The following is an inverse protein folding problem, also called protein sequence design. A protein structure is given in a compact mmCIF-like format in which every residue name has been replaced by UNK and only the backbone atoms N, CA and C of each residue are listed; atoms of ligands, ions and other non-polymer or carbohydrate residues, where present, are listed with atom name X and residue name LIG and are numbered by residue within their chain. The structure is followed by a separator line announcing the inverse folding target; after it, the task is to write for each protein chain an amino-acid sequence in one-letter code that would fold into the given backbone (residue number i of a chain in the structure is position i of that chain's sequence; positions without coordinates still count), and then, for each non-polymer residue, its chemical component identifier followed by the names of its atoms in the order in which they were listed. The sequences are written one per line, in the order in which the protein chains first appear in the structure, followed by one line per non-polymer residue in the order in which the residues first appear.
data_IF_848548332188
#
_entry.id   IF_848548332188
#
_cell.length_a   1.000
_cell.length_b   1.000
_cell.length_c   1.000
_cell.angle_alpha   90.00
_cell.angle_beta   90.00
_cell.angle_gamma   90.00
#
_symmetry.space_group_name_H-M   'P 1'
#
loop_
_entity.id
_entity.type
_entity.pdbx_description
1 polymer ?
#
# COMPACT_ATOMS: atom_id res chain seq x y z
N UNK A 1 -3.23 2.17 20.70
CA UNK A 1 -5.15 1.94 20.86
C UNK A 1 -5.68 1.25 21.80
N UNK A 2 -5.33 0.17 22.99
CA UNK A 2 -5.94 0.01 23.91
C UNK A 2 -6.75 0.85 24.35
N UNK A 3 -6.14 1.73 24.87
CA UNK A 3 -6.33 3.32 25.73
C UNK A 3 -7.61 4.08 25.37
N UNK A 4 -8.53 3.65 25.55
CA UNK A 4 -9.51 4.83 25.07
C UNK A 4 -9.61 6.56 25.32
N UNK A 5 -8.92 6.78 26.22
CA UNK A 5 -8.26 7.99 26.28
C UNK A 5 -7.52 8.35 25.33
N UNK A 6 -6.44 7.56 24.80
CA UNK A 6 -5.27 7.93 23.81
C UNK A 6 -5.68 7.96 22.53
N UNK A 7 -7.08 7.05 22.25
CA UNK A 7 -7.74 7.36 21.04
C UNK A 7 -8.17 8.40 20.85
N UNK A 8 -8.96 9.04 21.98
CA UNK A 8 -9.95 10.14 21.72
C UNK A 8 -8.49 11.59 21.65
N UNK A 9 -7.92 11.05 22.45
CA UNK A 9 -6.89 12.13 22.10
C UNK A 9 -6.27 12.49 20.35
N UNK A 10 -5.88 11.11 19.82
CA UNK A 10 -5.59 10.95 19.04
C UNK A 10 -6.51 11.86 18.02
N UNK A 11 -8.08 11.67 18.07
CA UNK A 11 -8.95 11.89 17.04
C UNK A 11 -8.75 13.42 17.54
N UNK A 12 -9.03 14.17 18.20
CA UNK A 12 -9.17 15.49 18.64
C UNK A 12 -7.97 16.26 17.47
N UNK A 13 -6.92 15.43 18.02
CA UNK A 13 -5.36 16.20 16.73
C UNK A 13 -6.02 15.75 15.58
N UNK A 14 -6.43 14.76 14.99
CA UNK A 14 -6.69 14.69 13.29
C UNK A 14 -7.56 15.37 13.45
N UNK A 15 -8.77 15.87 13.98
CA UNK A 15 -10.11 16.73 13.80
C UNK A 15 -9.29 18.17 13.65
N UNK A 16 -8.83 18.69 14.63
CA UNK A 16 -7.71 20.27 14.73
C UNK A 16 -7.18 20.29 13.90
N UNK A 17 -6.09 18.83 13.15
CA UNK A 17 -5.34 19.36 11.89
C UNK A 17 -5.70 19.34 10.83
N UNK A 18 -7.22 18.29 10.49
CA UNK A 18 -7.36 18.31 9.30
C UNK A 18 -8.71 19.85 8.83
N UNK A 19 -9.31 20.44 10.01
CA UNK A 19 -9.94 21.53 9.84
C UNK A 19 -8.74 22.71 9.70
N UNK A 20 -7.91 23.12 10.43
CA UNK A 20 -6.40 23.62 9.97
C UNK A 20 -6.04 23.71 8.89
N UNK A 21 -5.91 22.46 8.39
CA UNK A 21 -5.46 21.98 6.79
C UNK A 21 -6.52 22.73 5.72
N UNK A 22 -8.02 22.76 6.27
CA UNK A 22 -9.03 22.79 5.31
C UNK A 22 -9.11 21.58 4.37
N UNK A 23 -8.83 20.26 4.48
CA UNK A 23 -8.88 18.75 4.01
C UNK A 23 -10.27 18.34 4.25
N UNK A 24 -10.23 17.51 3.30
CA UNK A 24 -11.30 16.68 3.48
C UNK A 24 -11.57 15.47 3.90
N UNK A 25 -10.64 15.60 5.07
CA UNK A 25 -10.39 13.91 5.48
C UNK A 25 -9.21 13.26 6.13
N UNK A 26 -9.01 12.19 6.31
CA UNK A 26 -7.95 11.50 6.58
C UNK A 26 -7.86 10.12 6.17
N UNK A 27 -6.36 10.06 5.74
CA UNK A 27 -5.68 8.70 5.39
C UNK A 27 -5.41 8.20 6.81
N UNK A 28 -5.15 6.81 7.33
CA UNK A 28 -4.93 6.32 8.47
C UNK A 28 -3.80 4.95 7.86
N UNK A 29 -2.84 5.15 8.04
CA UNK A 29 -1.26 4.64 7.54
C UNK A 29 -1.11 3.89 9.03
N UNK A 30 -1.36 2.74 9.24
CA UNK A 30 -0.54 1.87 10.39
C UNK A 30 -0.05 0.74 9.78
N UNK A 31 1.32 0.79 9.65
CA UNK A 31 2.00 -0.53 9.19
C UNK A 31 2.34 -1.37 10.24
N UNK A 32 2.60 -2.53 9.52
CA UNK A 32 3.18 -3.57 10.76
C UNK A 32 2.27 -3.57 12.24
N UNK A 33 1.24 -3.92 11.58
CA UNK A 33 -0.03 -3.95 12.65
C UNK A 33 0.13 -5.37 13.15
N UNK A 34 -0.10 -5.33 14.93
CA UNK A 34 -0.14 -6.73 15.08
C UNK A 34 -1.52 -7.03 15.22
N UNK A 35 -1.65 -8.21 14.76
CA UNK A 35 -2.99 -9.38 15.43
C UNK A 35 -3.64 -8.88 16.50
N UNK A 36 -2.93 -8.81 17.64
CA UNK A 36 -3.75 -8.35 18.83
C UNK A 36 -4.50 -7.14 19.02
N UNK A 37 -4.29 -6.38 17.73
CA UNK A 37 -4.95 -5.22 18.01
C UNK A 37 -5.96 -4.70 17.11
N UNK A 38 -6.13 -6.09 16.77
CA UNK A 38 -7.14 -6.16 15.52
C UNK A 38 -8.39 -5.62 15.99
N UNK A 39 -8.93 -6.10 17.19
CA UNK A 39 -10.40 -5.45 17.43
C UNK A 39 -10.11 -3.85 17.95
N UNK A 40 -9.00 -2.97 18.37
CA UNK A 40 -8.86 -2.16 19.07
C UNK A 40 -8.85 -0.75 17.98
N UNK A 41 -8.19 -1.80 16.60
CA UNK A 41 -8.35 -0.79 15.37
C UNK A 41 -9.75 -0.79 14.87
N UNK A 42 -10.72 -1.70 14.95
CA UNK A 42 -11.90 -1.21 14.42
C UNK A 42 -12.82 -0.46 15.34
N UNK A 43 -12.41 -0.60 16.58
CA UNK A 43 -12.86 0.29 17.61
C UNK A 43 -12.64 2.03 17.07
N UNK A 44 -11.40 2.23 16.75
CA UNK A 44 -10.26 3.05 16.55
C UNK A 44 -10.94 3.96 15.68
N UNK A 45 -11.32 3.15 14.27
CA UNK A 45 -12.19 3.76 13.05
C UNK A 45 -13.31 3.67 13.15
N UNK A 46 -14.00 3.00 13.79
CA UNK A 46 -15.68 3.29 14.44
C UNK A 46 -15.49 4.86 14.49
N UNK A 47 -15.03 5.13 15.77
CA UNK A 47 -14.81 6.03 16.92
C UNK A 47 -14.46 7.42 15.71
N UNK A 48 -13.46 7.13 15.13
CA UNK A 48 -12.64 8.41 14.17
C UNK A 48 -13.68 8.88 13.01
N UNK A 49 -14.46 7.65 12.65
CA UNK A 49 -15.51 8.11 11.39
C UNK A 49 -16.81 8.76 11.85
N UNK A 50 -17.20 8.46 12.68
CA UNK A 50 -18.17 9.28 13.50
C UNK A 50 -17.70 10.46 13.72
N UNK A 51 -16.59 11.00 14.40
CA UNK A 51 -16.20 12.07 14.60
C UNK A 51 -16.06 12.98 13.66
N UNK A 52 -15.28 12.69 12.44
CA UNK A 52 -15.10 13.34 11.62
C UNK A 52 -16.11 13.49 10.29
N UNK A 53 -17.24 12.87 10.13
CA UNK A 53 -18.63 13.04 9.35
C UNK A 53 -19.22 13.99 10.60
N UNK A 54 -19.66 13.49 11.67
CA UNK A 54 -20.20 14.50 12.16
C UNK A 54 -19.57 16.13 12.79
N UNK A 55 -18.22 16.36 13.16
CA UNK A 55 -17.49 17.65 12.50
C UNK A 55 -17.32 17.83 11.57
N UNK A 56 -17.29 17.49 10.15
CA UNK A 56 -16.82 17.74 9.37
C UNK A 56 -17.76 17.15 7.77
N UNK A 57 -19.09 17.34 7.61
CA UNK A 57 -20.21 16.63 7.23
C UNK A 57 -19.54 16.56 5.32
N UNK A 58 -19.43 15.42 5.05
CA UNK A 58 -18.69 14.86 4.20
C UNK A 58 -17.04 14.70 3.78
N UNK A 59 -16.61 14.49 5.10
CA UNK A 59 -15.11 13.84 5.06
C UNK A 59 -15.20 12.63 5.06
N UNK A 60 -13.83 12.68 4.03
CA UNK A 60 -13.43 10.88 4.06
C UNK A 60 -12.79 10.30 5.36
N UNK A 61 -13.00 8.81 5.85
CA UNK A 61 -12.02 8.55 6.50
C UNK A 61 -11.93 7.10 5.73
N UNK A 62 -10.51 7.07 5.35
CA UNK A 62 -9.46 6.02 4.48
C UNK A 62 -8.80 5.16 5.25
N UNK A 63 -8.00 4.06 5.07
CA UNK A 63 -6.75 3.45 5.46
C UNK A 63 -6.36 2.56 4.17
N UNK A 64 -4.97 2.98 4.83
CA UNK A 64 -3.81 2.37 3.57
C UNK A 64 -3.55 1.00 4.59
N UNK A 65 -3.92 0.06 3.46
CA UNK A 65 -3.81 -1.41 4.13
C UNK A 65 -2.28 -2.09 3.03
N UNK A 66 -2.15 -3.08 3.56
CA UNK A 66 -0.79 -3.40 3.03
C UNK A 66 -1.62 -4.67 1.70
N UNK A 67 -0.55 -4.58 0.55
CA UNK A 67 -1.26 -5.48 -0.55
C UNK A 67 -1.24 -7.18 0.11
N UNK A 68 -0.86 -7.45 1.31
CA UNK A 68 -0.95 -8.90 1.87
C UNK A 68 -0.62 -8.37 2.95
N UNK A 69 -1.74 -9.37 3.74
CA UNK A 69 -2.12 -9.20 5.32
C UNK A 69 -1.14 -10.90 6.01
N UNK A 70 0.22 -10.73 6.05
CA UNK A 70 0.65 -11.90 6.63
C UNK A 70 0.30 -11.71 8.14
N UNK A 71 0.16 -10.82 8.70
CA UNK A 71 -0.33 -10.96 10.42
C UNK A 71 -1.17 -11.00 10.66
N UNK A 72 -2.33 -11.05 9.49
CA UNK A 72 -4.09 -11.57 10.21
C UNK A 72 -4.36 -10.58 11.51
N UNK A 73 -4.20 -9.23 10.33
CA UNK A 73 -4.18 -8.17 12.00
C UNK A 73 -5.35 -7.31 11.38
N UNK A 74 -5.92 -7.33 9.84
CA UNK A 74 -7.38 -6.51 9.41
C UNK A 74 -8.23 -7.07 9.49
N UNK A 75 -9.71 -6.62 10.09
CA UNK A 75 -10.90 -6.81 10.06
C UNK A 75 -11.48 -6.00 8.84
N UNK A 76 -11.12 -6.96 7.62
CA UNK A 76 -11.49 -6.31 5.85
C UNK A 76 -13.06 -6.34 5.89
N UNK A 77 -14.06 -6.91 6.65
CA UNK A 77 -15.26 -6.89 6.14
C UNK A 77 -15.51 -5.62 6.83
N UNK A 78 -15.24 -5.85 8.27
CA UNK A 78 -15.82 -4.93 9.33
C UNK A 78 -15.07 -3.56 9.00
N UNK A 79 -14.37 -2.90 8.87
CA UNK A 79 -13.24 -1.89 8.58
C UNK A 79 -13.98 -1.25 6.67
N UNK A 80 -14.07 -2.00 6.44
CA UNK A 80 -14.95 -1.56 5.03
C UNK A 80 -16.29 -1.07 4.85
N UNK A 81 -17.28 -1.64 5.96
CA UNK A 81 -18.48 -0.93 6.71
C UNK A 81 -18.10 0.42 6.85
N UNK A 82 -17.08 0.32 7.78
CA UNK A 82 -17.15 1.54 8.90
C UNK A 82 -16.62 2.68 8.52
N UNK A 83 -15.89 2.70 7.48
CA UNK A 83 -14.65 3.80 7.32
C UNK A 83 -15.34 3.90 5.59
N UNK A 84 -14.59 4.96 5.07
CA UNK A 84 -15.31 5.49 3.63
C UNK A 84 -14.15 4.71 2.11
N UNK A 85 -13.42 4.08 2.89
CA UNK A 85 -12.57 3.40 1.62
C UNK A 85 -11.14 2.55 1.99
N UNK A 86 -10.84 1.25 1.67
CA UNK A 86 -9.63 0.94 1.75
C UNK A 86 -8.99 1.05 0.66
N UNK A 87 -7.21 1.36 1.21
CA UNK A 87 -6.59 1.70 0.22
C UNK A 87 -5.48 0.87 -0.06
N UNK A 88 -5.56 0.36 -1.13
CA UNK A 88 -4.48 -1.07 -1.33
C UNK A 88 -3.64 0.03 -1.95
N UNK A 89 -2.58 -0.42 -1.02
CA UNK A 89 -1.31 -0.66 -1.43
C UNK A 89 -0.31 -1.15 -2.51
N UNK A 90 -1.02 -1.25 -3.71
CA UNK A 90 -0.46 -2.03 -4.64
C UNK A 90 0.61 -1.91 -5.54
N UNK A 91 1.85 -1.94 -4.59
CA UNK A 91 3.28 -1.78 -4.87
C UNK A 91 4.01 -2.41 -3.52
N UNK A 92 5.17 -2.60 -3.48
CA UNK A 92 6.90 -3.20 -2.84
C UNK A 92 6.38 -4.83 -2.29
N UNK A 93 5.52 -5.42 -3.58
CA UNK A 93 5.79 -6.74 -4.04
C UNK A 93 7.50 -7.42 -4.05
N UNK A 94 8.17 -6.52 -5.01
CA UNK A 94 9.45 -6.54 -4.51
C UNK A 94 9.76 -5.03 -4.13
N UNK A 95 11.12 -4.78 -3.04
CA UNK A 95 11.38 -4.09 -2.60
C UNK A 95 13.46 -3.90 -2.32
N UNK A 96 13.39 -2.97 -1.78
CA UNK A 96 14.99 -2.80 -1.61
C UNK A 96 15.10 -4.04 -1.30
N UNK A 97 14.81 -4.83 0.21
CA UNK A 97 15.63 -5.82 0.76
C UNK A 97 14.84 -7.45 0.19
N UNK A 98 14.49 -7.46 -0.88
CA UNK A 98 14.32 -8.47 -1.86
C UNK A 98 15.73 -9.26 -2.13
N UNK A 99 15.96 -10.62 -1.98
CA UNK A 99 16.56 -11.42 -2.22
C UNK A 99 16.68 -11.41 -3.99
N UNK A 100 16.04 -11.53 -4.73
CA UNK A 100 15.76 -10.96 -6.22
C UNK A 100 15.32 -9.81 -6.40
N UNK A 101 15.79 -9.42 -8.02
CA UNK A 101 15.21 -8.42 -8.56
C UNK A 101 13.96 -9.00 -9.01
N UNK A 102 13.00 -7.49 -8.92
CA UNK A 102 11.32 -8.48 -9.69
C UNK A 102 10.51 -7.21 -9.35
N UNK A 103 9.48 -7.42 -10.06
CA UNK A 103 8.36 -6.26 -9.91
C UNK A 103 8.10 -5.34 -8.59
N UNK A 104 7.68 -4.48 -8.99
CA UNK A 104 7.27 -3.70 -7.64
C UNK A 104 5.79 -3.66 -7.09
N UNK A 105 5.43 -3.61 -8.89
CA UNK A 105 4.13 -3.96 -8.58
C UNK A 105 3.38 -4.98 -10.09
N UNK A 106 3.66 -6.05 -10.01
CA UNK A 106 3.05 -7.18 -10.75
C UNK A 106 1.78 -6.82 -11.05
N UNK A 107 1.41 -6.87 -12.44
CA UNK A 107 -0.26 -7.15 -12.40
C UNK A 107 -0.52 -8.23 -12.53
N UNK A 108 -0.21 -9.17 -12.81
CA UNK A 108 -0.15 -10.91 -13.45
C UNK A 108 0.95 -11.91 -12.91
N UNK A 109 0.79 -12.63 -13.03
CA UNK A 109 2.00 -13.70 -12.92
C UNK A 109 1.93 -14.56 -11.57
N UNK A 110 2.58 -15.21 -11.34
CA UNK A 110 2.65 -16.80 -10.52
C UNK A 110 3.11 -15.77 -8.87
N UNK A 111 2.61 -16.30 -7.80
CA UNK A 111 2.50 -15.23 -6.41
C UNK A 111 1.51 -14.83 -6.15
N UNK A 112 2.05 -13.43 -5.45
CA UNK A 112 0.94 -12.22 -4.57
C UNK A 112 1.41 -11.10 -6.26
N UNK A 113 0.29 -10.67 -6.58
CA UNK A 113 0.15 -9.43 -7.85
C UNK A 113 -1.06 -8.60 -7.68
N UNK A 114 -0.96 -7.69 -8.15
CA UNK A 114 -2.08 -6.95 -8.04
C UNK A 114 -3.80 -7.42 -8.02
N UNK A 115 -3.67 -8.36 -9.53
CA UNK A 115 -4.80 -9.24 -9.92
C UNK A 115 -5.01 -9.84 -8.48
N UNK A 116 -3.99 -10.50 -7.58
CA UNK A 116 -4.26 -11.36 -6.43
C UNK A 116 -4.70 -10.44 -5.13
N UNK A 117 -4.16 -9.43 -4.85
CA UNK A 117 -4.56 -8.57 -4.08
C UNK A 117 -5.96 -8.21 -3.96
N UNK A 118 -6.43 -7.34 -5.34
CA UNK A 118 -7.72 -6.89 -5.29
C UNK A 118 -8.78 -8.24 -5.38
N UNK A 119 -8.57 -9.63 -5.67
CA UNK A 119 -9.04 -10.54 -5.29
C UNK A 119 -9.86 -10.71 -4.14
N UNK A 120 -8.52 -10.91 -3.54
CA UNK A 120 -8.15 -11.21 -1.72
C UNK A 120 -9.01 -10.30 -0.99
N UNK A 121 -8.97 -8.64 -1.69
CA UNK A 121 -9.39 -8.08 -1.27
C UNK A 121 -11.26 -8.00 -0.84
N UNK A 122 -11.43 -8.20 -2.23
CA UNK A 122 -13.14 -8.13 -2.24
C UNK A 122 -13.53 -9.72 -1.69
N UNK A 123 -12.93 -10.74 -1.68
CA UNK A 123 -13.44 -11.93 -0.96
C UNK A 123 -13.50 -11.50 0.50
N UNK A 124 -12.33 -10.39 0.82
CA UNK A 124 -12.55 -10.57 2.52
C UNK A 124 -13.46 -9.29 2.82
N UNK A 125 -14.01 -8.44 2.11
CA UNK A 125 -15.05 -7.35 2.00
C UNK A 125 -16.29 -7.63 2.02
N UNK A 126 -16.38 -8.95 1.77
CA UNK A 126 -17.76 -9.47 1.09
C UNK A 126 -18.28 -8.73 -0.34
N UNK A 127 -17.24 -8.46 -1.11
CA UNK A 127 -17.64 -8.01 -2.29
C UNK A 127 -17.92 -6.38 -2.14
N UNK A 128 -17.65 -5.61 -1.28
CA UNK A 128 -17.60 -4.31 -1.23
C UNK A 128 -16.84 -3.88 -2.34
N UNK A 129 -17.24 -3.56 -3.34
CA UNK A 129 -16.11 -2.90 -4.31
C UNK A 129 -16.26 -1.48 -4.24
N UNK A 130 -17.03 -1.31 -4.19
CA UNK A 130 -17.40 0.39 -3.91
C UNK A 130 -16.34 1.14 -3.11
N UNK A 131 -15.82 0.55 -1.96
CA UNK A 131 -15.10 0.90 -0.75
C UNK A 131 -13.37 0.39 -0.80
N UNK A 132 -13.19 0.11 -1.90
CA UNK A 132 -11.90 -0.36 -2.67
C UNK A 132 -11.15 0.24 -3.45
N UNK A 133 -9.65 1.06 -3.02
CA UNK A 133 -9.37 1.64 -4.20
C UNK A 133 -7.57 0.95 -4.25
N UNK A 134 -7.56 1.45 -5.27
CA UNK A 134 -6.00 0.62 -5.69
C UNK A 134 -5.12 1.80 -5.87
N UNK A 135 -4.29 1.81 -4.98
CA UNK A 135 -2.66 2.30 -4.85
C UNK A 135 -1.78 1.75 -5.91
N UNK A 136 -1.10 2.55 -6.96
CA UNK A 136 -0.08 2.24 -7.80
C UNK A 136 1.20 3.04 -7.63
N UNK A 137 2.28 3.06 -7.84
CA UNK A 137 3.60 3.28 -7.48
C UNK A 137 4.25 4.03 -8.96
N UNK A 138 4.36 5.42 -8.49
CA UNK A 138 4.98 6.28 -9.28
C UNK A 138 6.46 5.88 -9.67
N UNK A 139 7.08 5.06 -8.66
CA UNK A 139 8.85 4.52 -8.23
C UNK A 139 8.70 3.19 -8.70
N UNK A 140 10.09 2.55 -8.68
CA UNK A 140 10.95 0.97 -8.79
C UNK A 140 11.83 1.30 -8.13
N UNK A 141 12.25 -0.27 -8.38
CA UNK A 141 13.73 -0.26 -7.52
C UNK A 141 14.84 -0.64 -8.52
N UNK A 142 16.11 -0.48 -8.03
CA UNK A 142 16.84 -0.70 -8.45
C UNK A 142 17.91 -1.61 -7.36
N UNK A 143 18.77 -2.60 -8.16
CA UNK A 143 19.61 -3.06 -7.96
C UNK A 143 21.12 -3.87 -7.99
N UNK A 144 22.01 -3.79 -7.60
CA UNK A 144 22.96 -4.79 -7.91
C UNK A 144 22.80 -6.40 -7.66
N UNK A 145 23.04 -6.63 -8.74
CA UNK A 145 22.62 -8.11 -9.21
C UNK A 145 23.39 -9.31 -9.93
N UNK A 146 23.45 -10.78 -9.51
CA UNK A 146 24.37 -11.55 -10.03
C UNK A 146 24.08 -11.85 -11.79
N UNK A 147 23.14 -11.21 -12.69
CA UNK A 147 22.97 -11.20 -13.36
C UNK A 147 21.96 -10.29 -14.09
N UNK A 148 22.30 -9.96 -15.74
CA UNK A 148 21.17 -9.30 -16.41
C UNK A 148 19.71 -9.73 -16.84
N UNK A 149 20.14 -10.63 -15.61
CA UNK A 149 18.30 -11.66 -16.22
C UNK A 149 17.32 -11.24 -14.93
N UNK A 150 15.71 -10.71 -15.66
CA UNK A 150 14.93 -10.76 -14.77
C UNK A 150 14.86 -12.16 -13.55
N UNK A 151 14.85 -11.60 -12.67
CA UNK A 151 14.72 -12.29 -11.54
C UNK A 151 15.61 -13.10 -10.93
N UNK A 152 17.19 -12.14 -11.38
CA UNK A 152 18.73 -12.67 -10.39
C UNK A 152 18.55 -11.80 -9.13
N UNK A 153 19.49 -12.98 -8.49
CA UNK A 153 19.49 -12.57 -7.07
C UNK A 153 20.52 -11.43 -6.80
N UNK A 154 19.94 -10.58 -5.85
CA UNK A 154 20.55 -9.21 -5.24
C UNK A 154 21.73 -9.45 -4.82
N UNK A 155 22.52 -8.24 -4.89
CA UNK A 155 23.61 -8.29 -3.90
C UNK A 155 23.77 -6.79 -2.77
N UNK A 156 23.29 -7.04 -2.02
CA UNK A 156 22.74 -6.25 -1.24
C UNK A 156 21.38 -5.09 -0.95
N UNK A 157 21.47 -4.08 -0.86
CA UNK A 157 19.71 -3.25 -0.67
C UNK A 157 19.78 -2.35 -1.80
N UNK A 158 18.97 -2.60 -2.34
CA UNK A 158 18.20 -1.68 -3.30
C UNK A 158 17.86 -0.56 -2.85
N UNK A 159 17.86 0.22 -3.90
CA UNK A 159 17.32 1.53 -4.13
C UNK A 159 16.13 1.92 -4.80
N UNK A 160 15.20 3.15 -3.84
CA UNK A 160 14.01 3.22 -4.85
C UNK A 160 14.35 4.40 -5.74
N UNK A 161 14.07 4.12 -7.05
CA UNK A 161 14.11 5.88 -7.97
C UNK A 161 12.83 5.85 -8.10
N UNK A 162 11.99 7.18 -8.50
CA UNK A 162 11.10 7.76 -9.12
C UNK A 162 11.26 7.85 -10.44
N UNK A 163 9.92 7.54 -10.87
CA UNK A 163 9.86 7.28 -12.51
C UNK A 163 10.27 8.38 -13.06
N UNK A 164 9.87 9.87 -12.92
CA UNK A 164 11.06 10.53 -13.38
C UNK A 164 12.64 10.28 -13.37
N UNK A 165 12.97 9.71 -12.85
CA UNK A 165 14.61 9.68 -12.67
C UNK A 165 14.74 7.85 -13.70
N UNK A 166 13.91 6.76 -14.02
CA UNK A 166 14.08 5.48 -14.51
C UNK A 166 13.80 5.83 -15.48
N UNK A 167 12.66 6.59 -16.07
CA UNK A 167 11.98 7.43 -17.81
C UNK A 167 13.55 7.15 -18.71
N UNK A 168 13.74 8.07 -18.39
CA UNK A 168 15.47 8.54 -18.96
C UNK A 168 16.73 7.12 -19.12
N UNK A 169 16.92 6.63 -18.13
CA UNK A 169 17.64 5.20 -17.75
C UNK A 169 17.08 4.13 -18.93
N UNK A 170 15.69 4.05 -18.74
CA UNK A 170 15.70 2.97 -19.22
C UNK A 170 15.26 3.00 -21.30
N UNK A 171 15.11 4.44 -21.30
CA UNK A 171 15.30 4.56 -23.05
C UNK A 171 17.14 4.39 -23.10
N UNK A 172 18.35 4.62 -22.39
CA UNK A 172 18.95 4.82 -22.27
C UNK A 172 19.86 3.42 -22.74
N UNK A 173 19.49 2.64 -21.41
CA UNK A 173 19.85 1.23 -21.74
C UNK A 173 19.01 -0.08 -22.49
N UNK A 174 17.76 0.28 -22.80
CA UNK A 174 16.70 -0.39 -23.42
C UNK A 174 15.79 -0.82 -22.10
N UNK A 175 14.63 -0.66 -22.97
CA UNK A 175 13.22 -0.78 -22.16
C UNK A 175 13.20 -1.68 -22.45
N UNK A 176 12.87 -3.47 -21.32
CA UNK A 176 12.24 -4.14 -21.50
C UNK A 176 11.40 -4.87 -21.22
N UNK A 177 10.65 -5.74 -21.48
CA UNK A 177 9.11 -6.21 -20.66
C UNK A 177 8.70 -7.83 -20.22
N UNK A 178 8.71 -7.33 -19.33
CA UNK A 178 8.26 -8.73 -18.33
C UNK A 178 7.09 -9.36 -18.11
N UNK A 179 6.99 -10.50 -19.97
CA UNK A 179 5.24 -10.63 -19.90
C UNK A 179 4.54 -11.68 -19.16
N UNK A 180 5.23 -12.22 -18.10
CA UNK A 180 4.07 -12.94 -16.53
C UNK A 180 3.77 -11.54 -16.03
N UNK A 181 4.43 -10.73 -15.60
CA UNK A 181 3.89 -10.07 -14.58
C UNK A 181 3.48 -8.52 -15.21
N UNK A 182 3.78 -8.67 -16.50
CA UNK A 182 2.99 -7.36 -17.13
C UNK A 182 4.01 -6.10 -16.73
N UNK A 183 5.00 -5.80 -16.58
CA UNK A 183 5.61 -4.78 -15.66
C UNK A 183 6.78 -4.48 -16.85
N UNK A 184 7.25 -3.07 -17.25
CA UNK A 184 8.20 -2.97 -17.45
C UNK A 184 9.95 -2.83 -16.76
N UNK A 185 11.03 -2.86 -17.17
CA UNK A 185 12.22 -2.87 -16.35
C UNK A 185 13.55 -3.16 -17.48
N UNK A 186 14.19 -2.54 -16.53
CA UNK A 186 15.63 -2.46 -17.74
C UNK A 186 16.85 -3.23 -16.73
N UNK A 187 17.76 -3.51 -17.49
CA UNK A 187 19.50 -3.77 -16.78
C UNK A 187 20.52 -3.35 -17.42
N UNK A 188 21.58 -2.92 -16.64
CA UNK A 188 23.24 -2.25 -17.32
C UNK A 188 23.97 -2.60 -16.55
N UNK A 189 25.37 -2.74 -17.08
CA UNK A 189 26.23 -3.07 -16.32
C UNK A 189 27.08 -1.88 -16.01
N UNK A 190 27.64 -2.19 -15.07
CA UNK A 190 28.80 -0.37 -14.71
C UNK A 190 30.14 -0.38 -14.99
N UNK A 191 30.93 -0.10 -15.94
CA UNK A 191 31.64 -0.58 -16.74
C UNK A 191 32.77 0.26 -15.82
#
# INVERSE_FOLDING_TARGET
LSSAENRQNLIDNLLAQVQAGNADGVNIDFESFPSSQRSNMVTFITDLTEAFHSAIPGSQVTLAMPPIDWSNAWDYNVLASISDGLFIMGYNYHYSGSSTTGPNSPLSGPGYTLTWSVLDYLNKTNFQADKLILGIPYYGFEWASSSNAAGANTSGTGSAKFYSEIEGLAQSYGKLWHSSSQTPWYNYSDN
#
